data_IF_080334350534
#
_entry.id   IF_080334350534
#
_cell.length_a   1.000
_cell.length_b   1.000
_cell.length_c   1.000
_cell.angle_alpha   90.00
_cell.angle_beta   90.00
_cell.angle_gamma   90.00
#
_symmetry.space_group_name_H-M   'P 1'
#
loop_
_entity.id
_entity.type
_entity.pdbx_description
1 polymer ?
#
# COMPACT_ATOMS: atom_id res chain seq x y z
N UNK A 1 28.69 119.77 -36.15
CA UNK A 1 27.51 120.49 -36.54
C UNK A 1 26.63 119.44 -36.10
N UNK A 2 25.98 120.11 -34.54
CA UNK A 2 24.87 120.46 -34.77
C UNK A 2 23.71 119.84 -35.20
N UNK A 3 22.85 119.85 -35.24
CA UNK A 3 21.55 120.49 -34.31
C UNK A 3 20.53 119.58 -33.55
N UNK A 4 20.05 119.70 -32.11
CA UNK A 4 18.80 119.39 -31.74
C UNK A 4 17.79 119.14 -32.59
N UNK A 5 16.33 118.55 -32.16
CA UNK A 5 15.48 118.29 -31.02
C UNK A 5 14.60 117.51 -30.28
N UNK A 6 14.52 117.20 -28.75
CA UNK A 6 14.02 116.80 -27.84
C UNK A 6 12.61 116.08 -28.65
N UNK A 7 11.79 115.10 -28.21
CA UNK A 7 10.95 114.84 -26.89
C UNK A 7 10.71 113.67 -26.74
N UNK A 8 10.92 113.58 -25.35
CA UNK A 8 10.76 112.20 -24.47
C UNK A 8 9.18 111.75 -24.64
N UNK A 9 8.85 110.69 -24.73
CA UNK A 9 7.99 110.17 -24.20
C UNK A 9 8.41 108.98 -23.81
N UNK A 10 8.41 108.37 -22.53
CA UNK A 10 8.57 107.03 -21.74
C UNK A 10 7.78 106.29 -22.13
N UNK A 11 8.17 105.25 -22.56
CA UNK A 11 7.65 103.50 -22.36
C UNK A 11 8.81 102.75 -22.68
N UNK A 12 8.80 102.12 -21.84
CA UNK A 12 10.12 100.56 -21.78
C UNK A 12 9.48 99.77 -21.88
N UNK A 13 9.68 99.59 -22.95
CA UNK A 13 8.74 97.94 -23.41
C UNK A 13 10.50 96.81 -23.32
N UNK A 14 10.35 96.81 -21.84
CA UNK A 14 11.18 95.48 -21.35
C UNK A 14 10.38 93.73 -22.02
N UNK A 15 11.63 93.58 -22.73
CA UNK A 15 11.44 91.89 -22.59
C UNK A 15 10.86 91.11 -21.48
N UNK A 16 9.48 90.75 -21.99
CA UNK A 16 8.86 89.86 -21.17
C UNK A 16 9.13 88.41 -21.43
N UNK A 17 10.12 87.76 -20.25
CA UNK A 17 10.41 86.40 -20.76
C UNK A 17 9.21 86.52 -19.66
N UNK A 18 7.92 85.65 -20.28
CA UNK A 18 6.85 84.73 -19.13
C UNK A 18 7.66 83.62 -18.57
N UNK A 19 7.83 83.78 -17.24
CA UNK A 19 7.72 82.56 -16.44
C UNK A 19 6.52 82.08 -16.81
N UNK A 20 6.36 80.57 -17.64
CA UNK A 20 5.24 79.82 -17.10
C UNK A 20 5.38 79.30 -15.80
N UNK A 21 4.52 79.49 -15.14
CA UNK A 21 3.94 78.86 -13.70
C UNK A 21 3.34 77.80 -14.29
N UNK A 22 4.10 76.68 -14.53
CA UNK A 22 3.82 75.32 -14.79
C UNK A 22 3.42 74.30 -13.21
N UNK A 23 2.29 74.87 -12.63
CA UNK A 23 2.09 74.17 -11.23
C UNK A 23 1.71 72.61 -11.81
N UNK A 24 2.99 71.45 -11.23
CA UNK A 24 3.24 70.36 -11.73
C UNK A 24 1.62 69.90 -10.75
N UNK A 25 0.94 69.47 -10.11
CA UNK A 25 -0.25 69.50 -9.71
C UNK A 25 -1.38 70.29 -10.07
N UNK A 26 -2.44 69.06 -10.98
CA UNK A 26 -3.47 69.69 -11.69
C UNK A 26 -4.68 70.01 -10.30
N UNK A 27 -5.83 70.41 -10.49
CA UNK A 27 -7.11 70.57 -9.61
C UNK A 27 -7.91 69.11 -9.38
N UNK A 28 -8.53 68.89 -8.58
CA UNK A 28 -9.04 67.81 -8.03
C UNK A 28 -10.23 68.02 -9.45
N UNK A 29 -11.01 68.50 -9.98
CA UNK A 29 -11.81 68.41 -10.83
C UNK A 29 -10.94 68.27 -11.63
N UNK A 30 -10.03 68.70 -12.63
CA UNK A 30 -9.17 68.26 -13.82
C UNK A 30 -8.71 67.10 -13.37
N UNK A 31 -7.76 66.48 -12.72
CA UNK A 31 -7.40 65.32 -12.34
C UNK A 31 -8.55 63.87 -12.28
N UNK A 32 -9.49 64.46 -11.73
CA UNK A 32 -10.70 63.61 -11.92
C UNK A 32 -11.22 63.69 -13.62
N UNK A 33 -11.15 64.40 -14.32
CA UNK A 33 -11.50 64.46 -16.19
C UNK A 33 -10.36 63.69 -16.46
N UNK A 34 -9.36 63.15 -16.45
CA UNK A 34 -8.16 62.59 -16.87
C UNK A 34 -8.37 61.45 -16.26
N UNK A 35 -7.93 61.06 -14.99
CA UNK A 35 -7.92 59.33 -14.19
C UNK A 35 -9.29 58.95 -14.26
N UNK A 36 -10.52 59.30 -14.63
CA UNK A 36 -11.75 58.32 -14.97
C UNK A 36 -11.54 57.48 -16.54
N UNK A 37 -10.28 56.08 -15.95
CA UNK A 37 -10.64 54.96 -16.68
C UNK A 37 -11.69 54.39 -16.79
N UNK A 38 -12.66 54.20 -17.73
CA UNK A 38 -13.73 53.61 -17.02
C UNK A 38 -13.09 52.04 -17.41
N UNK A 39 -14.01 51.60 -16.19
CA UNK A 39 -14.25 49.94 -15.55
C UNK A 39 -14.46 49.30 -17.41
N UNK A 40 -13.48 47.67 -17.58
CA UNK A 40 -14.00 46.98 -18.88
C UNK A 40 -15.35 46.71 -18.63
N UNK A 41 -16.16 47.89 -19.03
CA UNK A 41 -18.02 47.84 -19.15
C UNK A 41 -17.99 46.80 -20.40
N UNK A 42 -18.70 45.47 -19.74
CA UNK A 42 -18.97 44.76 -21.00
C UNK A 42 -20.11 45.52 -21.86
N UNK A 43 -19.12 45.57 -23.28
CA UNK A 43 -19.99 45.93 -24.58
C UNK A 43 -20.90 44.81 -25.30
N UNK A 44 -22.44 45.06 -24.91
CA UNK A 44 -23.36 44.17 -24.93
C UNK A 44 -23.56 43.20 -26.14
N UNK A 45 -22.01 42.83 -27.07
CA UNK A 45 -22.29 41.91 -27.70
C UNK A 45 -20.86 41.38 -27.65
N UNK A 46 -19.74 41.46 -26.82
CA UNK A 46 -18.38 40.89 -27.29
C UNK A 46 -17.93 40.75 -25.57
N UNK A 47 -17.93 39.44 -25.07
CA UNK A 47 -17.18 38.97 -23.97
C UNK A 47 -15.97 39.12 -24.23
N UNK A 48 -14.68 39.82 -23.49
CA UNK A 48 -13.51 40.17 -23.31
C UNK A 48 -13.16 39.80 -24.61
N UNK A 49 -12.23 39.69 -25.43
CA UNK A 49 -11.48 39.53 -26.49
C UNK A 49 -10.06 39.01 -25.99
N UNK A 50 -9.95 39.84 -24.74
CA UNK A 50 -8.53 40.40 -24.52
C UNK A 50 -8.40 39.61 -22.81
N UNK A 51 -7.25 38.86 -22.68
CA UNK A 51 -7.15 38.40 -21.36
C UNK A 51 -6.54 39.44 -20.48
N UNK A 52 -7.77 39.10 -19.31
CA UNK A 52 -7.78 39.98 -18.50
C UNK A 52 -6.19 39.82 -17.43
N UNK A 53 -6.38 41.42 -16.91
CA UNK A 53 -4.91 41.94 -16.02
C UNK A 53 -5.26 42.32 -14.66
N UNK A 54 -4.55 40.91 -14.28
CA UNK A 54 -4.72 40.52 -13.18
C UNK A 54 -4.26 42.51 -11.54
N UNK A 55 -3.38 42.78 -12.07
CA UNK A 55 -2.61 44.34 -11.45
C UNK A 55 -4.30 45.22 -11.86
N UNK A 56 -4.77 45.63 -12.95
CA UNK A 56 -5.82 46.09 -13.29
C UNK A 56 -7.05 46.12 -12.25
N UNK A 57 -7.49 44.43 -12.62
CA UNK A 57 -8.88 44.27 -11.67
C UNK A 57 -8.83 43.87 -10.61
N UNK A 58 -7.85 43.00 -10.00
CA UNK A 58 -7.93 42.60 -8.32
C UNK A 58 -7.36 43.88 -8.00
N UNK A 59 -6.08 44.36 -8.36
CA UNK A 59 -5.23 45.22 -7.50
C UNK A 59 -5.51 46.76 -7.32
N UNK A 60 -5.79 47.13 -8.81
CA UNK A 60 -6.20 48.34 -9.12
C UNK A 60 -7.83 48.45 -8.71
N UNK A 61 -8.18 47.67 -9.20
CA UNK A 61 -9.92 47.72 -8.56
C UNK A 61 -9.76 46.01 -7.69
N UNK A 62 -11.30 46.17 -7.27
CA UNK A 62 -12.43 44.92 -6.30
C UNK A 62 -12.72 43.89 -7.81
N UNK A 63 -12.50 42.56 -8.13
CA UNK A 63 -12.51 41.75 -8.83
C UNK A 63 -13.37 40.78 -7.81
N UNK A 64 -14.63 40.22 -8.81
CA UNK A 64 -15.09 38.72 -8.55
C UNK A 64 -14.91 37.43 -8.94
N UNK A 65 -15.02 36.55 -8.77
CA UNK A 65 -14.46 35.31 -8.83
C UNK A 65 -14.20 34.92 -10.32
N UNK A 66 -15.29 35.13 -11.07
CA UNK A 66 -15.34 35.31 -12.64
C UNK A 66 -14.71 35.77 -13.11
N UNK A 67 -14.10 37.56 -13.14
CA UNK A 67 -13.19 37.66 -13.18
C UNK A 67 -11.97 37.62 -13.34
N UNK A 68 -11.63 37.01 -11.97
CA UNK A 68 -10.07 36.90 -11.72
C UNK A 68 -10.07 34.95 -12.50
N UNK A 69 -10.87 34.16 -12.17
CA UNK A 69 -10.94 33.03 -13.84
C UNK A 69 -10.50 33.77 -15.28
N UNK A 70 -11.35 34.39 -15.47
CA UNK A 70 -10.68 35.02 -16.95
C UNK A 70 -9.68 35.72 -16.94
N UNK A 71 -8.75 36.08 -15.86
CA UNK A 71 -7.12 36.54 -15.76
C UNK A 71 -5.96 35.11 -15.55
N UNK A 72 -6.63 34.37 -14.65
CA UNK A 72 -5.39 32.96 -15.03
C UNK A 72 -5.79 32.26 -15.96
N UNK A 73 -7.23 31.81 -16.23
CA UNK A 73 -8.02 30.71 -16.97
C UNK A 73 -7.65 29.34 -16.92
N UNK A 74 -7.42 29.41 -15.75
CA UNK A 74 -6.79 27.67 -15.20
C UNK A 74 -7.82 28.09 -14.10
N UNK A 75 -8.44 26.85 -13.45
CA UNK A 75 -9.74 27.06 -12.72
C UNK A 75 -8.54 26.70 -10.92
N UNK A 76 -7.55 25.61 -10.89
CA UNK A 76 -6.81 25.77 -9.74
C UNK A 76 -6.09 26.95 -9.51
N UNK A 77 -5.07 28.01 -10.18
CA UNK A 77 -4.29 28.83 -9.99
C UNK A 77 -5.61 30.50 -10.05
N UNK A 78 -7.03 29.89 -10.00
CA UNK A 78 -8.15 31.01 -10.04
C UNK A 78 -8.54 30.53 -8.48
N UNK A 79 -8.74 29.47 -7.63
CA UNK A 79 -9.09 29.26 -6.79
C UNK A 79 -7.58 29.76 -6.15
N UNK A 80 -6.76 29.35 -5.86
CA UNK A 80 -5.56 29.64 -5.02
C UNK A 80 -5.17 30.99 -4.73
N UNK A 81 -5.49 32.08 -5.98
CA UNK A 81 -5.52 33.56 -5.67
C UNK A 81 -6.46 33.88 -4.76
N UNK A 82 -7.88 33.35 -4.98
CA UNK A 82 -9.14 33.83 -4.63
C UNK A 82 -9.80 33.66 -3.67
N UNK A 83 -8.81 32.44 -2.80
CA UNK A 83 -8.90 32.20 -1.57
C UNK A 83 -8.06 33.40 -0.66
N UNK A 84 -6.63 33.78 -1.04
CA UNK A 84 -6.33 34.89 -0.55
C UNK A 84 -6.67 35.66 -0.12
N UNK A 85 -7.34 36.21 -1.64
CA UNK A 85 -7.96 37.61 -2.34
C UNK A 85 -9.21 38.16 -1.10
N UNK A 86 -9.99 37.06 -1.13
CA UNK A 86 -11.05 37.29 -0.61
C UNK A 86 -11.35 37.42 0.68
N UNK A 87 -10.75 36.55 1.46
CA UNK A 87 -10.37 36.96 2.94
C UNK A 87 -9.04 36.62 3.85
N UNK A 88 -8.20 36.74 3.21
CA UNK A 88 -6.56 37.22 3.29
C UNK A 88 -5.98 35.61 3.48
N UNK A 89 -4.24 35.81 3.50
CA UNK A 89 -4.02 34.29 3.65
C UNK A 89 -3.90 33.90 5.05
N UNK A 90 -4.86 33.19 5.18
CA UNK A 90 -4.73 32.45 6.61
C UNK A 90 -3.33 31.28 7.00
N UNK A 91 -2.99 31.03 6.14
CA UNK A 91 -1.45 30.13 6.22
C UNK A 91 -0.52 31.10 6.29
N UNK A 92 -0.40 32.64 6.44
CA UNK A 92 0.50 33.42 6.53
C UNK A 92 1.46 33.29 8.44
N UNK A 93 0.96 32.48 9.11
CA UNK A 93 1.32 32.43 10.45
C UNK A 93 2.09 30.90 10.53
N UNK A 94 1.79 30.23 9.36
CA UNK A 94 2.22 28.41 9.73
C UNK A 94 1.18 27.86 10.71
N UNK A 95 0.58 28.15 10.61
CA UNK A 95 -0.51 27.36 11.49
C UNK A 95 -0.59 25.83 12.10
N UNK A 96 0.62 25.19 10.93
CA UNK A 96 0.52 23.70 11.00
C UNK A 96 1.63 23.12 11.15
N UNK A 97 1.68 22.39 12.68
CA UNK A 97 2.89 22.02 13.51
C UNK A 97 3.42 21.17 12.81
N UNK A 98 4.85 20.62 13.25
CA UNK A 98 5.20 19.49 12.91
C UNK A 98 5.79 18.82 11.07
N UNK A 99 5.80 20.34 10.72
CA UNK A 99 6.05 19.83 9.09
C UNK A 99 5.05 20.07 8.15
N UNK A 100 3.45 20.17 8.81
CA UNK A 100 2.57 19.98 8.10
C UNK A 100 2.80 21.29 7.12
N UNK A 101 2.24 20.58 5.87
CA UNK A 101 1.60 21.85 4.70
C UNK A 101 0.42 22.50 4.70
N UNK A 102 0.36 23.79 4.43
CA UNK A 102 -0.49 24.62 5.16
C UNK A 102 -1.40 24.94 3.69
N UNK A 103 -2.87 24.59 3.46
CA UNK A 103 -3.68 24.97 2.40
C UNK A 103 -4.26 26.03 2.80
N UNK A 104 -4.41 27.00 2.10
CA UNK A 104 -5.63 28.35 2.75
C UNK A 104 -6.97 28.04 1.74
N UNK A 105 -8.02 28.72 2.56
CA UNK A 105 -9.59 28.35 1.80
C UNK A 105 -10.59 29.48 2.48
N UNK A 106 -11.51 29.67 2.03
CA UNK A 106 -12.30 30.34 2.09
C UNK A 106 -13.03 30.03 3.04
N UNK A 107 -12.48 30.93 4.47
CA UNK A 107 -13.54 31.15 5.50
C UNK A 107 -11.91 30.48 6.85
N UNK A 108 -11.12 30.16 6.36
CA UNK A 108 -10.05 29.31 6.83
C UNK A 108 -8.91 28.72 6.53
N UNK A 109 -8.30 27.74 6.88
CA UNK A 109 -6.98 27.03 6.31
C UNK A 109 -7.43 25.51 6.54
N UNK A 110 -6.53 24.84 5.96
CA UNK A 110 -6.33 23.27 6.39
C UNK A 110 -5.35 22.87 6.41
N UNK A 111 -4.95 22.21 7.53
CA UNK A 111 -3.65 21.08 7.26
C UNK A 111 -3.10 20.24 6.74
N UNK A 112 -2.25 19.73 5.87
CA UNK A 112 -1.68 18.47 5.56
C UNK A 112 -0.40 18.19 6.67
N UNK A 113 -0.63 16.97 7.21
CA UNK A 113 -0.56 16.51 8.50
C UNK A 113 0.73 16.00 7.49
N UNK A 114 2.02 15.90 8.26
CA UNK A 114 2.98 14.91 7.90
C UNK A 114 2.78 13.54 8.42
N UNK A 115 3.18 12.68 8.36
CA UNK A 115 2.96 10.96 8.09
C UNK A 115 2.46 10.82 10.02
N UNK A 116 3.62 11.06 10.46
CA UNK A 116 3.25 10.89 12.26
C UNK A 116 2.30 11.99 13.38
N UNK A 117 1.92 12.83 12.34
CA UNK A 117 0.51 13.68 13.04
C UNK A 117 -0.49 13.57 12.48
N UNK A 118 -1.29 14.02 13.65
CA UNK A 118 -2.83 14.18 12.69
C UNK A 118 -3.41 15.45 13.88
N UNK A 119 -4.96 15.73 13.31
CA UNK A 119 -5.22 17.12 14.22
C UNK A 119 -5.74 17.93 13.09
N UNK A 120 -6.06 19.50 13.74
CA UNK A 120 -6.47 20.45 12.97
C UNK A 120 -5.08 20.86 12.69
N UNK A 121 -4.52 20.93 13.38
CA UNK A 121 -2.65 21.67 13.60
C UNK A 121 -1.85 20.92 13.62
N UNK A 122 -2.01 19.68 12.87
CA UNK A 122 -0.91 18.65 12.85
C UNK A 122 -0.26 18.82 14.83
N UNK A 123 -1.24 18.86 15.94
CA UNK A 123 -0.75 18.83 16.92
C UNK A 123 -1.08 17.63 17.67
N UNK A 124 -1.76 16.71 17.14
CA UNK A 124 -1.73 15.15 17.91
C UNK A 124 -0.70 14.38 17.11
N UNK A 125 -0.21 13.28 17.97
CA UNK A 125 0.44 12.25 17.43
C UNK A 125 -0.29 11.51 16.80
N UNK A 126 -0.15 10.19 16.15
CA UNK A 126 -0.80 8.94 15.72
C UNK A 126 -0.78 8.15 16.97
N UNK A 127 -1.90 8.07 17.41
CA UNK A 127 -2.12 6.81 18.78
C UNK A 127 -2.61 5.09 18.08
N UNK A 128 -2.77 5.22 16.92
CA UNK A 128 -3.63 3.63 16.35
C UNK A 128 -2.45 3.37 15.24
N UNK A 129 -2.26 2.26 15.07
CA UNK A 129 -1.24 1.40 13.72
C UNK A 129 -2.02 1.96 12.76
N UNK A 130 -1.09 2.33 12.35
CA UNK A 130 -1.71 2.88 10.66
C UNK A 130 -1.73 2.15 9.70
N UNK A 131 -2.48 1.94 8.65
CA UNK A 131 -3.07 1.04 7.62
C UNK A 131 -2.47 1.78 6.21
N UNK A 132 -2.22 2.59 6.07
CA UNK A 132 -1.12 3.22 4.89
C UNK A 132 -0.50 4.23 5.03
N UNK A 133 0.62 4.36 3.91
CA UNK A 133 1.06 5.49 3.85
C UNK A 133 2.81 5.37 4.09
N UNK A 134 3.86 6.38 4.70
CA UNK A 134 5.04 6.13 5.02
C UNK A 134 5.45 5.42 6.54
N UNK A 135 3.91 5.57 7.69
CA UNK A 135 4.01 5.25 8.86
C UNK A 135 4.32 3.89 8.87
N UNK A 136 3.65 3.10 8.10
CA UNK A 136 3.11 1.36 8.53
C UNK A 136 4.54 1.02 8.38
N UNK A 137 4.15 -0.38 9.73
CA UNK A 137 5.21 -0.95 10.24
C UNK A 137 5.52 -1.97 9.21
N UNK A 138 6.31 -2.29 8.96
CA UNK A 138 7.04 -3.02 7.88
C UNK A 138 6.44 -4.61 8.14
N UNK A 139 6.31 -5.57 9.64
CA UNK A 139 5.60 -6.41 10.01
C UNK A 139 4.84 -6.19 11.41
N UNK A 140 5.25 -6.01 12.15
CA UNK A 140 3.69 -6.00 13.02
C UNK A 140 3.56 -4.84 13.94
N UNK A 141 2.67 -3.85 14.20
CA UNK A 141 2.31 -2.77 14.91
C UNK A 141 1.39 -3.03 16.36
N UNK A 142 2.30 -2.52 17.73
CA UNK A 142 1.43 -2.57 18.47
C UNK A 142 1.20 -1.24 19.19
N UNK A 143 0.06 -1.18 19.59
CA UNK A 143 -0.42 0.26 20.61
C UNK A 143 0.38 0.21 21.51
N UNK A 144 0.87 1.22 21.92
CA UNK A 144 1.10 2.26 23.64
C UNK A 144 0.07 3.07 23.93
N UNK A 145 0.15 3.03 25.17
CA UNK A 145 -0.51 4.85 25.40
C UNK A 145 0.55 5.95 24.85
N UNK A 146 -0.64 6.92 24.31
CA UNK A 146 -0.14 8.03 23.26
C UNK A 146 0.49 7.73 22.20
N UNK A 147 0.74 6.25 21.91
CA UNK A 147 1.85 6.07 20.53
C UNK A 147 1.69 4.92 19.97
N UNK A 148 2.34 4.50 19.26
CA UNK A 148 2.37 3.29 18.67
C UNK A 148 4.15 2.71 18.70
N UNK A 149 4.22 1.56 18.58
CA UNK A 149 5.23 1.19 18.30
C UNK A 149 5.65 -0.12 17.15
N UNK A 150 6.54 -0.13 16.17
CA UNK A 150 6.68 -1.34 15.50
C UNK A 150 7.36 -2.55 16.14
N UNK A 151 7.60 -3.51 15.45
CA UNK A 151 8.37 -4.89 15.92
C UNK A 151 7.95 -6.12 14.69
N UNK A 152 9.23 -6.61 15.05
CA UNK A 152 9.68 -7.54 13.58
C UNK A 152 9.30 -9.24 13.87
N UNK A 153 9.28 -9.82 12.66
CA UNK A 153 9.40 -11.41 13.20
C UNK A 153 10.55 -12.21 13.72
N UNK A 154 10.62 -13.29 13.66
CA UNK A 154 11.74 -13.89 14.24
C UNK A 154 12.98 -13.73 13.34
N UNK A 155 14.16 -13.47 13.88
CA UNK A 155 15.09 -13.56 12.94
C UNK A 155 15.55 -12.20 12.55
N UNK A 156 14.61 -11.06 12.35
CA UNK A 156 14.64 -9.89 12.01
C UNK A 156 14.69 -8.45 13.49
N UNK A 157 15.56 -7.69 13.30
CA UNK A 157 15.48 -6.30 14.11
C UNK A 157 14.97 -5.29 13.08
N UNK A 158 14.38 -4.46 13.98
CA UNK A 158 13.84 -3.32 14.08
C UNK A 158 15.16 -2.13 13.39
N UNK A 159 14.80 -1.77 12.20
CA UNK A 159 16.02 -0.70 11.74
C UNK A 159 16.05 0.78 11.93
N UNK A 160 16.99 0.94 12.15
CA UNK A 160 17.01 3.00 12.78
C UNK A 160 15.70 3.85 12.30
N UNK A 161 14.98 3.48 11.59
CA UNK A 161 14.13 4.47 11.06
C UNK A 161 12.85 4.35 12.10
N UNK A 162 12.97 2.93 12.75
CA UNK A 162 11.68 2.20 13.60
C UNK A 162 10.72 1.99 12.92
N UNK A 163 10.44 1.26 11.51
CA UNK A 163 9.53 0.87 11.03
C UNK A 163 10.22 -0.29 10.07
N UNK A 164 11.02 -0.60 9.18
CA UNK A 164 11.38 -1.32 8.48
C UNK A 164 12.26 -2.66 9.51
N UNK A 165 11.79 -3.77 9.21
CA UNK A 165 12.91 -5.33 9.55
C UNK A 165 13.46 -5.51 8.82
N UNK A 166 14.76 -5.46 9.50
CA UNK A 166 16.31 -6.21 8.93
C UNK A 166 16.37 -7.43 8.80
N UNK A 167 16.81 -8.41 8.38
CA UNK A 167 17.48 -9.81 8.43
C UNK A 167 18.44 -9.82 9.56
N UNK A 168 18.67 -10.06 10.53
CA UNK A 168 19.54 -10.64 11.77
C UNK A 168 20.18 -11.97 11.44
N UNK A 169 19.23 -12.59 11.42
CA UNK A 169 19.71 -14.05 12.01
C UNK A 169 20.10 -14.91 10.48
N UNK A 170 20.84 -15.96 10.86
CA UNK A 170 21.42 -16.62 9.14
C UNK A 170 20.92 -17.06 8.28
N UNK A 171 19.22 -17.49 8.92
CA UNK A 171 18.56 -18.13 8.42
C UNK A 171 17.30 -17.58 8.62
N UNK A 172 16.53 -16.08 8.66
CA UNK A 172 15.30 -15.77 8.67
C UNK A 172 14.43 -16.58 8.00
N UNK A 173 13.26 -16.30 9.47
CA UNK A 173 11.86 -16.17 8.84
C UNK A 173 11.09 -16.04 7.51
N UNK A 174 10.98 -16.52 6.57
CA UNK A 174 9.83 -15.94 5.12
C UNK A 174 10.88 -15.01 4.34
N UNK A 175 12.42 -15.38 4.45
CA UNK A 175 13.33 -14.26 3.85
C UNK A 175 12.97 -14.68 2.45
N UNK A 176 12.71 -13.96 1.52
CA UNK A 176 12.48 -14.18 0.13
C UNK A 176 13.40 -13.35 -0.72
N UNK A 177 14.75 -12.46 0.17
CA UNK A 177 15.89 -12.17 -0.50
C UNK A 177 16.40 -12.58 -1.31
N UNK A 178 16.99 -12.33 -2.32
CA UNK A 178 18.01 -13.10 -3.61
C UNK A 178 16.99 -14.85 -4.25
N UNK A 179 16.12 -14.44 -3.78
CA UNK A 179 15.09 -15.34 -4.99
C UNK A 179 14.34 -14.03 -5.94
N UNK A 180 14.43 -13.06 -6.28
CA UNK A 180 14.49 -12.08 -6.63
C UNK A 180 15.43 -11.10 -7.15
N UNK A 181 16.44 -11.27 -7.17
CA UNK A 181 17.91 -11.01 -7.01
C UNK A 181 19.28 -11.64 -7.49
N UNK A 182 19.13 -13.03 -8.47
CA UNK A 182 20.52 -13.39 -8.48
C UNK A 182 20.92 -12.63 -9.87
N UNK A 183 21.72 -11.26 -9.59
CA UNK A 183 22.16 -10.54 -10.59
C UNK A 183 23.43 -10.70 -11.07
N UNK A 184 23.55 -12.09 -11.80
CA UNK A 184 24.66 -12.63 -12.84
C UNK A 184 23.88 -13.29 -14.36
N UNK A 185 22.61 -12.63 -14.48
CA UNK A 185 22.43 -12.94 -16.11
C UNK A 185 22.14 -11.18 -16.82
N UNK A 186 23.47 -10.86 -17.48
CA UNK A 186 23.37 -9.83 -18.32
C UNK A 186 22.08 -9.97 -19.74
N UNK A 187 21.50 -9.55 -20.08
CA UNK A 187 20.83 -9.60 -21.03
C UNK A 187 19.27 -9.87 -21.20
N UNK A 188 18.52 -9.91 -20.23
CA UNK A 188 16.88 -9.42 -20.46
C UNK A 188 15.99 -8.33 -20.45
N UNK A 189 15.58 -7.62 -21.20
CA UNK A 189 14.95 -6.29 -21.07
C UNK A 189 13.67 -6.66 -20.54
N UNK A 190 12.88 -6.78 -19.13
CA UNK A 190 11.56 -6.88 -18.91
C UNK A 190 12.15 -6.66 -17.79
N UNK A 191 11.41 -5.94 -16.60
CA UNK A 191 11.45 -5.78 -15.21
C UNK A 191 10.96 -6.53 -13.83
N UNK A 192 10.99 -7.77 -14.43
CA UNK A 192 10.30 -8.77 -13.70
C UNK A 192 10.69 -9.90 -13.48
N UNK A 193 11.65 -9.49 -11.72
CA UNK A 193 12.19 -10.66 -10.95
C UNK A 193 11.86 -12.24 -10.95
N UNK A 194 12.50 -13.06 -10.67
CA UNK A 194 12.26 -14.49 -10.81
C UNK A 194 11.18 -14.87 -9.91
N UNK A 195 10.23 -15.48 -10.53
CA UNK A 195 8.99 -16.03 -9.53
C UNK A 195 9.36 -16.80 -8.09
N UNK A 196 8.56 -16.85 -7.63
CA UNK A 196 8.79 -16.87 -5.66
C UNK A 196 8.72 -18.32 -5.90
N UNK A 197 8.19 -18.94 -6.65
CA UNK A 197 7.79 -20.29 -6.62
C UNK A 197 8.27 -20.94 -8.25
N UNK A 198 9.65 -21.24 -8.82
CA UNK A 198 10.11 -21.58 -10.12
C UNK A 198 9.89 -23.27 -10.03
N UNK A 199 8.96 -23.05 -11.84
CA UNK A 199 8.23 -24.36 -11.66
C UNK A 199 7.35 -24.85 -11.08
N UNK A 200 6.84 -23.90 -10.23
CA UNK A 200 5.45 -24.05 -9.86
C UNK A 200 5.89 -24.69 -8.38
N UNK A 201 7.09 -25.32 -7.62
CA UNK A 201 7.58 -25.32 -6.44
C UNK A 201 7.89 -24.57 -5.90
N UNK A 202 7.43 -24.18 -4.36
CA UNK A 202 7.73 -23.48 -3.41
C UNK A 202 8.90 -23.32 -2.78
N UNK A 203 9.77 -22.88 -2.29
CA UNK A 203 10.91 -23.29 -1.96
C UNK A 203 10.96 -23.84 -0.21
N UNK A 204 9.50 -23.34 0.20
CA UNK A 204 9.07 -23.58 1.91
C UNK A 204 8.50 -24.97 1.93
N UNK A 205 7.75 -25.63 0.61
CA UNK A 205 7.01 -26.64 0.52
C UNK A 205 7.00 -27.67 0.93
N UNK A 206 6.32 -28.44 1.41
CA UNK A 206 6.97 -30.19 1.57
C UNK A 206 5.73 -30.83 0.47
N UNK A 207 6.52 -31.79 -0.04
CA UNK A 207 5.91 -33.17 -0.88
C UNK A 207 5.93 -34.69 0.23
N UNK A 208 4.60 -35.34 0.16
CA UNK A 208 4.85 -36.33 0.68
C UNK A 208 4.37 -37.24 -0.62
N UNK A 209 5.13 -38.19 -0.74
CA UNK A 209 5.04 -38.92 -1.56
C UNK A 209 4.91 -40.61 -0.95
N UNK A 210 3.69 -41.48 -1.84
CA UNK A 210 4.19 -42.64 -1.52
C UNK A 210 4.88 -43.51 -1.88
N UNK A 211 5.05 -44.82 -1.74
CA UNK A 211 5.75 -45.59 -2.33
C UNK A 211 5.94 -46.24 -3.43
N UNK A 212 4.78 -45.78 -4.15
CA UNK A 212 4.74 -46.23 -5.95
C UNK A 212 5.15 -44.59 -6.08
N UNK A 213 5.78 -43.48 -5.44
CA UNK A 213 6.15 -42.22 -5.95
C UNK A 213 4.84 -40.81 -6.11
N UNK A 214 3.63 -41.37 -6.00
CA UNK A 214 2.42 -40.63 -6.13
C UNK A 214 2.24 -39.65 -4.60
N UNK A 215 2.10 -38.39 -5.84
CA UNK A 215 1.96 -37.21 -4.59
C UNK A 215 0.68 -37.48 -3.68
N UNK A 216 0.77 -37.65 -2.25
CA UNK A 216 -0.62 -37.97 -1.51
C UNK A 216 -1.00 -36.37 -0.78
N UNK A 217 -0.02 -35.38 -0.19
CA UNK A 217 -0.38 -34.36 0.05
C UNK A 217 0.89 -33.31 0.41
N UNK A 218 0.77 -32.31 0.87
CA UNK A 218 1.67 -31.26 0.44
C UNK A 218 1.29 -30.81 2.45
N UNK A 219 2.60 -30.09 2.63
CA UNK A 219 3.23 -29.28 4.27
C UNK A 219 4.13 -28.24 3.49
N UNK A 220 4.32 -27.52 4.72
CA UNK A 220 5.04 -26.34 5.03
C UNK A 220 6.29 -26.60 5.95
N UNK A 221 7.41 -25.97 6.09
CA UNK A 221 8.61 -25.62 6.32
C UNK A 221 7.95 -24.56 7.98
N UNK A 222 8.40 -25.05 9.02
CA UNK A 222 8.07 -23.92 10.45
C UNK A 222 9.43 -23.81 10.79
N UNK A 223 10.19 -24.83 10.68
CA UNK A 223 11.36 -25.10 11.78
C UNK A 223 12.64 -25.66 10.71
N UNK A 224 13.95 -25.93 11.40
CA UNK A 224 15.12 -27.10 10.94
C UNK A 224 14.54 -28.39 11.33
N UNK A 225 13.29 -29.10 12.21
CA UNK A 225 12.79 -29.79 12.48
C UNK A 225 11.27 -29.99 12.69
N UNK A 226 10.48 -28.90 11.99
CA UNK A 226 9.20 -28.42 12.74
C UNK A 226 8.52 -28.34 11.05
N UNK A 227 6.95 -29.22 10.41
CA UNK A 227 6.43 -29.20 9.90
C UNK A 227 5.20 -29.16 9.54
N UNK A 228 4.92 -28.19 9.28
CA UNK A 228 3.20 -28.28 9.75
C UNK A 228 2.15 -28.80 8.30
N UNK A 229 1.67 -29.51 8.73
CA UNK A 229 0.46 -30.56 7.24
C UNK A 229 -0.46 -30.75 7.94
N UNK A 230 -1.62 -31.54 7.05
CA UNK A 230 -2.91 -31.92 7.42
C UNK A 230 -3.22 -33.00 8.31
N UNK A 231 -4.36 -33.30 9.12
CA UNK A 231 -4.59 -34.19 10.02
C UNK A 231 -4.75 -35.64 8.88
N UNK A 232 -5.66 -35.04 8.44
CA UNK A 232 -6.31 -36.34 7.56
C UNK A 232 -5.06 -36.76 6.38
N UNK A 233 -4.08 -36.31 6.44
CA UNK A 233 -2.96 -36.70 5.49
C UNK A 233 -2.20 -37.82 6.54
N UNK A 234 -1.99 -37.61 7.53
CA UNK A 234 -0.98 -38.35 8.47
C UNK A 234 -1.92 -39.47 9.38
N UNK A 235 -3.45 -39.57 8.92
CA UNK A 235 -4.48 -40.40 9.01
C UNK A 235 -4.43 -42.02 8.13
N UNK A 236 -3.92 -41.40 7.08
CA UNK A 236 -3.78 -42.15 5.59
C UNK A 236 -2.96 -43.38 6.38
N UNK A 237 -3.21 -44.84 5.89
CA UNK A 237 -2.56 -46.11 5.96
C UNK A 237 -1.74 -45.96 5.03
N UNK A 238 -0.82 -45.35 4.58
CA UNK A 238 0.30 -44.91 3.71
C UNK A 238 1.51 -45.19 4.51
N UNK A 239 2.82 -45.70 3.70
CA UNK A 239 4.13 -45.95 3.90
C UNK A 239 4.16 -44.28 3.10
N UNK A 240 4.87 -42.89 3.95
CA UNK A 240 5.10 -41.71 3.34
C UNK A 240 5.91 -41.49 3.17
N UNK A 241 6.67 -40.88 2.13
CA UNK A 241 8.09 -40.16 2.02
C UNK A 241 8.31 -38.65 1.54
N UNK A 242 9.19 -37.62 2.17
CA UNK A 242 9.49 -36.44 2.01
C UNK A 242 10.13 -36.23 1.20
N UNK A 243 9.86 -35.03 0.21
CA UNK A 243 10.39 -34.32 -0.67
C UNK A 243 10.46 -32.45 -0.28
N UNK A 244 11.19 -31.80 0.02
CA UNK A 244 11.74 -30.78 0.49
C UNK A 244 12.04 -29.84 -0.47
N UNK A 245 11.49 -28.61 -0.15
CA UNK A 245 11.65 -27.39 -1.26
C UNK A 245 11.42 -27.52 -2.79
N UNK A 246 12.66 -27.14 -3.88
CA UNK A 246 13.06 -26.97 -5.02
C UNK A 246 13.88 -28.14 -5.24
N UNK A 247 14.84 -28.81 -4.26
CA UNK A 247 15.29 -30.40 -4.50
C UNK A 247 14.43 -31.55 -4.83
N UNK A 248 15.05 -31.59 -6.06
CA UNK A 248 14.67 -33.13 -6.67
C UNK A 248 15.46 -34.09 -6.00
N UNK A 249 16.06 -33.80 -5.09
CA UNK A 249 16.47 -34.88 -3.78
C UNK A 249 15.47 -35.39 -3.24
N UNK A 250 15.30 -36.71 -2.75
CA UNK A 250 14.48 -37.11 -2.32
C UNK A 250 15.43 -37.54 -0.84
N UNK A 251 14.29 -36.98 0.36
CA UNK A 251 15.01 -37.33 1.93
C UNK A 251 14.10 -38.72 2.34
N UNK A 252 14.61 -39.40 2.45
CA UNK A 252 13.41 -40.38 3.40
C UNK A 252 12.91 -40.16 4.27
N UNK A 253 11.85 -40.70 4.37
CA UNK A 253 10.82 -40.62 5.77
C UNK A 253 11.06 -41.35 6.75
N UNK A 254 12.18 -41.98 6.66
CA UNK A 254 12.28 -42.65 8.26
C UNK A 254 12.72 -41.65 9.37
N UNK A 255 12.79 -40.86 9.29
CA UNK A 255 12.98 -39.38 9.99
C UNK A 255 11.86 -38.77 10.64
N UNK A 256 10.70 -39.57 10.72
CA UNK A 256 9.80 -38.11 11.55
C UNK A 256 9.67 -39.18 13.06
N UNK A 257 9.99 -38.54 13.51
CA UNK A 257 10.30 -38.97 15.41
C UNK A 257 8.70 -38.61 15.67
N UNK A 258 7.95 -37.68 15.47
CA UNK A 258 6.37 -37.37 16.06
C UNK A 258 5.70 -37.02 15.33
N UNK A 259 4.29 -37.59 14.72
CA UNK A 259 3.37 -36.86 14.24
C UNK A 259 1.99 -36.74 15.54
N UNK A 260 2.16 -35.09 15.64
CA UNK A 260 0.79 -34.92 16.64
C UNK A 260 -0.21 -34.12 15.74
N UNK A 261 -1.12 -35.16 16.02
CA UNK A 261 -2.61 -34.41 15.88
C UNK A 261 -3.40 -33.45 16.33
N UNK A 262 -4.03 -32.18 15.49
CA UNK A 262 -4.70 -31.20 16.66
C UNK A 262 -5.82 -32.13 17.68
N UNK A 263 -6.10 -31.32 18.60
CA UNK A 263 -6.58 -32.18 19.62
C UNK A 263 -8.06 -32.08 19.50
N UNK A 264 -8.79 -31.08 18.79
CA UNK A 264 -10.05 -31.31 18.51
C UNK A 264 -10.33 -31.96 16.97
N UNK A 265 -9.23 -31.98 16.39
CA UNK A 265 -9.20 -33.14 14.57
C UNK A 265 -10.25 -34.13 15.02
N UNK A 266 -11.10 -33.92 13.98
CA UNK A 266 -12.50 -35.85 13.76
C UNK A 266 -12.16 -35.84 12.52
N UNK A 267 -12.00 -37.23 12.32
CA UNK A 267 -12.11 -37.86 10.87
C UNK A 267 -13.02 -37.82 10.34
N UNK A 268 -12.60 -37.12 8.57
CA UNK A 268 -14.08 -37.04 7.93
C UNK A 268 -14.82 -35.07 8.55
N UNK A 269 -14.33 -34.57 9.36
CA UNK A 269 -14.61 -33.35 9.41
C UNK A 269 -13.60 -32.15 8.76
N UNK A 270 -13.70 -31.17 8.15
CA UNK A 270 -13.31 -30.29 7.76
C UNK A 270 -12.15 -29.23 9.07
N UNK A 271 -13.03 -28.71 9.80
CA UNK A 271 -12.87 -28.39 11.29
C UNK A 271 -11.23 -29.35 11.88
N UNK A 272 -10.76 -27.82 12.46
CA UNK A 272 -9.02 -28.36 13.33
C UNK A 272 -8.33 -29.36 12.38
N UNK A 273 -8.24 -29.85 11.32
CA UNK A 273 -7.70 -30.58 10.03
C UNK A 273 -6.02 -30.13 10.08
N UNK A 274 -5.11 -30.07 11.16
CA UNK A 274 -3.87 -29.80 11.07
C UNK A 274 -2.63 -30.95 11.85
N UNK A 275 -2.08 -31.23 11.59
CA UNK A 275 -0.62 -32.30 11.95
C UNK A 275 0.50 -31.26 11.98
N UNK A 276 0.94 -31.31 13.31
CA UNK A 276 2.51 -31.02 13.41
C UNK A 276 3.15 -32.37 13.32
N UNK A 277 3.94 -32.25 12.53
CA UNK A 277 5.48 -33.20 12.19
C UNK A 277 7.09 -32.70 12.95
N UNK A 278 7.26 -33.49 13.99
CA UNK A 278 8.79 -33.24 14.32
C UNK A 278 9.77 -34.20 13.47
N UNK A 279 10.62 -33.81 13.33
CA UNK A 279 11.65 -34.36 12.44
C UNK A 279 13.05 -34.73 13.38
N UNK A 280 13.43 -35.82 13.14
CA UNK A 280 14.75 -36.70 13.91
C UNK A 280 15.75 -35.64 13.38
N UNK A 281 15.82 -35.86 12.02
CA UNK A 281 17.17 -34.85 11.22
C UNK A 281 16.74 -33.21 10.84
N UNK A 282 17.76 -32.16 11.00
CA UNK A 282 17.48 -31.18 10.82
C UNK A 282 17.94 -30.71 9.20
N UNK A 283 16.35 -30.03 8.46
CA UNK A 283 16.14 -29.40 7.41
C UNK A 283 17.45 -28.13 7.33
N UNK A 284 18.46 -28.81 5.92
CA UNK A 284 19.33 -27.49 5.97
C UNK A 284 18.68 -26.37 5.08
N UNK A 285 18.48 -25.40 5.76
CA UNK A 285 17.86 -24.14 5.59
C UNK A 285 18.94 -23.59 4.32
N UNK A 286 18.46 -22.40 3.28
CA UNK A 286 19.04 -21.78 2.32
C UNK A 286 18.10 -20.93 1.26
N UNK A 287 18.81 -21.03 0.02
CA UNK A 287 18.36 -20.38 -1.10
C UNK A 287 16.85 -20.66 -1.38
N UNK A 288 17.11 -22.01 -1.59
CA UNK A 288 16.04 -23.32 -2.40
C UNK A 288 15.17 -24.07 -1.13
N UNK A 289 15.81 -24.08 0.29
CA UNK A 289 14.63 -24.26 1.27
C UNK A 289 14.48 -23.47 2.60
N UNK A 290 13.28 -22.52 2.56
CA UNK A 290 13.20 -21.56 3.35
C UNK A 290 11.97 -21.78 4.28
N UNK A 291 12.18 -21.45 5.24
CA UNK A 291 10.67 -21.64 6.74
C UNK A 291 9.94 -20.51 6.57
N UNK A 292 9.00 -20.57 6.36
CA UNK A 292 7.92 -19.02 6.82
C UNK A 292 7.87 -19.17 7.59
N UNK A 293 7.23 -17.44 8.13
CA UNK A 293 7.20 -17.11 9.29
C UNK A 293 5.79 -17.19 9.54
N UNK A 294 5.45 -17.61 11.01
CA UNK A 294 4.60 -17.43 11.50
C UNK A 294 3.70 -16.40 12.14
N UNK A 295 2.69 -15.50 11.60
CA UNK A 295 2.14 -14.17 11.66
C UNK A 295 1.83 -13.89 13.39
N UNK A 296 1.43 -12.84 13.17
CA UNK A 296 0.55 -12.55 14.55
C UNK A 296 -0.66 -12.47 13.85
N UNK A 297 -1.65 -12.90 14.96
CA UNK A 297 -3.28 -12.96 14.88
C UNK A 297 -3.87 -11.71 14.22
N UNK A 298 -3.58 -10.24 14.62
CA UNK A 298 -4.53 -8.97 14.30
C UNK A 298 -3.49 -8.74 12.52
N UNK A 299 -2.55 -9.10 12.64
CA UNK A 299 -1.58 -9.11 11.33
C UNK A 299 -2.04 -9.56 9.88
N UNK A 300 -2.22 -10.72 10.98
CA UNK A 300 -2.63 -11.99 9.86
C UNK A 300 -4.22 -11.61 9.38
N UNK A 301 -4.88 -11.49 10.51
CA UNK A 301 -6.38 -10.98 9.58
C UNK A 301 -6.60 -10.02 9.24
N UNK A 302 -5.94 -8.90 9.84
CA UNK A 302 -5.83 -7.56 8.85
C UNK A 302 -5.38 -6.94 7.79
N UNK A 303 -3.80 -7.56 7.63
CA UNK A 303 -2.59 -7.36 6.75
C UNK A 303 -2.68 -7.85 5.57
N UNK A 304 -2.19 -9.40 6.09
CA UNK A 304 -2.15 -10.29 5.32
C UNK A 304 -3.46 -11.24 4.21
N UNK A 305 -4.60 -10.81 5.37
CA UNK A 305 -5.46 -11.63 4.63
C UNK A 305 -6.65 -10.82 3.87
N UNK A 306 -6.13 -9.17 3.42
CA UNK A 306 -7.19 -8.54 3.69
C UNK A 306 -7.71 -8.83 2.37
N UNK A 307 -8.70 -8.60 1.64
CA UNK A 307 -9.78 -9.15 0.92
C UNK A 307 -9.26 -8.30 -0.40
N UNK A 308 -8.98 -8.95 -1.58
CA UNK A 308 -8.21 -8.93 -2.88
C UNK A 308 -7.31 -8.63 -2.69
N UNK A 309 -6.13 -8.69 -1.64
CA UNK A 309 -4.72 -9.55 -1.61
C UNK A 309 -4.43 -10.50 -2.12
N UNK A 310 -3.30 -10.67 -2.51
CA UNK A 310 -2.79 -11.81 -2.86
C UNK A 310 -2.20 -13.02 -2.65
N UNK A 311 -2.06 -14.01 -2.82
CA UNK A 311 -2.02 -15.00 -2.06
C UNK A 311 -0.57 -15.69 -3.10
N UNK A 312 0.54 -16.47 -2.51
CA UNK A 312 1.29 -16.87 -3.10
C UNK A 312 0.68 -18.79 -2.92
N UNK A 313 0.87 -19.14 -3.62
CA UNK A 313 0.13 -20.82 -3.71
C UNK A 313 1.67 -21.46 -5.11
N UNK A 314 1.45 -22.90 -4.45
CA UNK A 314 2.15 -24.13 -5.24
C UNK A 314 1.09 -23.70 -6.92
N UNK A 315 2.19 -23.92 -7.99
CA UNK A 315 1.57 -23.52 -9.22
C UNK A 315 2.12 -22.28 -10.00
N UNK A 316 2.23 -22.29 -11.56
CA UNK A 316 3.11 -21.40 -11.88
C UNK A 316 2.32 -20.08 -12.65
N UNK A 317 0.81 -20.19 -12.49
CA UNK A 317 -0.02 -19.46 -13.20
C UNK A 317 -1.08 -18.26 -12.55
N UNK A 318 -1.84 -18.83 -11.38
CA UNK A 318 -2.52 -18.30 -10.62
C UNK A 318 -2.02 -17.96 -8.97
N UNK A 319 -2.22 -16.30 -8.84
CA UNK A 319 -2.41 -16.22 -7.45
C UNK A 319 -3.52 -15.18 -6.74
N UNK A 320 -3.97 -16.60 -6.21
CA UNK A 320 -5.86 -16.30 -5.88
C UNK A 320 -5.82 -15.39 -4.45
N UNK A 321 -6.73 -14.46 -4.93
CA UNK A 321 -7.41 -13.00 -4.06
C UNK A 321 -7.79 -13.83 -2.68
N UNK A 322 -7.88 -12.90 -1.70
CA UNK A 322 -8.12 -13.43 -0.53
C UNK A 322 -9.81 -12.76 -1.27
N UNK A 323 -10.83 -13.52 -0.18
CA UNK A 323 -12.50 -12.60 0.00
C UNK A 323 -12.77 -12.75 1.22
N UNK A 324 -13.62 -11.75 0.94
CA UNK A 324 -14.79 -11.67 2.53
C UNK A 324 -15.46 -12.89 2.73
N UNK A 325 -15.55 -12.96 4.09
CA UNK A 325 -16.70 -14.03 4.43
C UNK A 325 -18.25 -14.28 3.61
N UNK A 326 -18.71 -12.98 3.83
CA UNK A 326 -19.77 -12.82 3.22
C UNK A 326 -20.15 -13.09 1.71
N UNK A 327 -18.85 -12.72 0.81
CA UNK A 327 -18.58 -13.51 -0.30
C UNK A 327 -18.35 -14.58 -0.20
N UNK A 328 -17.74 -15.15 0.39
CA UNK A 328 -17.77 -16.83 0.47
C UNK A 328 -18.49 -17.56 0.47
N UNK A 329 -19.46 -17.11 1.84
CA UNK A 329 -21.11 -17.96 1.97
C UNK A 329 -21.69 -17.70 0.22
N UNK A 330 -21.39 -16.40 -0.21
CA UNK A 330 -22.73 -16.46 -1.54
C UNK A 330 -21.79 -16.87 -2.59
N UNK A 331 -20.93 -17.20 -2.73
CA UNK A 331 -20.00 -17.52 -4.02
C UNK A 331 -19.97 -19.31 -4.16
N UNK A 332 -19.72 -19.58 -2.90
CA UNK A 332 -19.15 -21.36 -2.70
C UNK A 332 -20.12 -22.06 -2.25
N UNK A 333 -20.86 -23.09 -3.07
CA UNK A 333 -21.98 -24.47 -2.49
C UNK A 333 -20.99 -25.54 -2.21
N UNK A 334 -20.25 -24.72 -1.07
CA UNK A 334 -19.39 -26.51 -0.62
C UNK A 334 -20.76 -27.04 0.31
N UNK A 335 -19.92 -28.41 0.32
CA UNK A 335 -20.92 -29.74 0.86
C UNK A 335 -20.83 -29.44 3.00
N UNK A 336 -20.04 -28.40 3.54
CA UNK A 336 -19.86 -28.31 4.83
C UNK A 336 -19.77 -26.68 4.73
N UNK A 337 -20.27 -26.36 5.97
CA UNK A 337 -20.30 -24.97 6.86
C UNK A 337 -19.23 -24.85 7.13
N UNK A 338 -18.82 -23.04 6.36
CA UNK A 338 -17.52 -22.64 6.52
C UNK A 338 -17.23 -22.11 7.97
N UNK A 339 -16.53 -22.23 8.33
CA UNK A 339 -16.37 -21.97 10.19
C UNK A 339 -15.21 -20.35 10.07
N UNK A 340 -15.30 -19.30 11.16
CA UNK A 340 -14.51 -18.96 11.39
C UNK A 340 -13.36 -19.05 11.53
N UNK A 341 -12.60 -19.83 11.88
CA UNK A 341 -11.70 -20.70 11.45
C UNK A 341 -11.13 -21.26 9.63
N UNK A 342 -11.59 -21.32 9.22
CA UNK A 342 -11.73 -20.77 7.30
C UNK A 342 -11.74 -19.70 6.80
N UNK A 343 -11.03 -19.41 5.50
CA UNK A 343 -11.44 -18.50 4.82
C UNK A 343 -11.33 -19.15 2.91
N UNK A 344 -11.73 -18.32 2.10
CA UNK A 344 -11.78 -18.70 0.64
C UNK A 344 -11.09 -17.31 0.10
N UNK A 345 -10.69 -18.08 -1.02
CA UNK A 345 -10.13 -17.57 -1.98
C UNK A 345 -10.15 -17.33 -3.64
N UNK A 346 -10.15 -16.75 -4.44
CA UNK A 346 -10.80 -16.64 -5.93
C UNK A 346 -9.71 -16.34 -6.78
N UNK A 347 -9.31 -17.84 -7.82
CA UNK A 347 -8.49 -17.53 -8.86
C UNK A 347 -9.05 -16.92 -9.89
N UNK A 348 -7.90 -15.27 -9.84
CA UNK A 348 -8.23 -14.31 -11.01
C UNK A 348 -8.31 -14.79 -12.29
N UNK A 349 -9.17 -14.90 -13.00
CA UNK A 349 -9.16 -15.66 -14.77
C UNK A 349 -8.13 -13.85 -14.97
N UNK A 350 -7.26 -14.49 -16.13
CA UNK A 350 -6.43 -13.37 -16.79
C UNK A 350 -7.59 -12.45 -17.94
N UNK A 351 -7.31 -11.29 -17.28
CA UNK A 351 -8.31 -10.53 -18.15
C UNK A 351 -7.80 -10.60 -20.11
N UNK A 352 -9.53 -10.68 -20.44
CA UNK A 352 -9.24 -10.79 -22.23
C UNK A 352 -9.47 -12.56 -22.77
N UNK A 353 -9.82 -13.09 -21.88
CA UNK A 353 -10.59 -14.82 -22.29
C UNK A 353 -11.68 -14.28 -22.35
N UNK A 354 -12.95 -14.07 -23.31
CA UNK A 354 -14.35 -14.22 -22.49
C UNK A 354 -14.35 -15.98 -23.04
N UNK A 355 -14.71 -16.77 -22.36
CA UNK A 355 -14.93 -18.14 -22.05
C UNK A 355 -16.49 -17.89 -22.39
N UNK A 356 -17.18 -18.17 -23.80
CA UNK A 356 -18.22 -18.76 -24.03
C UNK A 356 -18.72 -19.12 -22.63
N UNK A 357 -20.13 -18.74 -22.21
CA UNK A 357 -20.69 -19.54 -20.92
C UNK A 357 -20.77 -21.36 -21.40
N UNK A 358 -19.58 -21.82 -20.71
CA UNK A 358 -19.83 -23.04 -21.42
C UNK A 358 -20.22 -23.55 -19.77
N UNK A 359 -21.83 -24.29 -19.82
CA UNK A 359 -22.13 -25.18 -18.66
C UNK A 359 -20.74 -25.49 -17.38
N UNK A 360 -21.52 -25.15 -16.66
CA UNK A 360 -21.29 -25.81 -15.23
C UNK A 360 -20.08 -27.22 -15.52
N UNK A 361 -19.09 -26.81 -15.69
CA UNK A 361 -18.27 -28.46 -15.34
C UNK A 361 -17.41 -28.26 -14.14
N UNK A 362 -17.82 -28.79 -13.33
CA UNK A 362 -16.91 -29.45 -11.89
C UNK A 362 -15.16 -29.53 -12.87
N UNK A 363 -14.47 -27.94 -11.92
CA UNK A 363 -13.17 -28.20 -12.14
C UNK A 363 -12.93 -28.28 -10.98
N UNK A 364 -11.93 -29.86 -11.31
CA UNK A 364 -10.97 -30.52 -10.04
C UNK A 364 -10.06 -29.78 -9.57
N UNK A 365 -9.60 -29.77 -8.26
CA UNK A 365 -8.65 -29.09 -7.99
C UNK A 365 -7.39 -29.59 -8.36
N UNK A 366 -7.01 -28.37 -8.83
CA UNK A 366 -5.55 -28.69 -9.20
C UNK A 366 -4.72 -28.70 -7.87
N UNK A 367 -5.09 -28.53 -6.99
CA UNK A 367 -4.40 -27.77 -5.71
C UNK A 367 -4.27 -29.40 -5.02
N UNK A 368 -3.41 -29.80 -4.19
CA UNK A 368 -3.44 -30.89 -3.20
C UNK A 368 -3.30 -30.15 -1.53
N UNK A 369 -4.10 -31.54 -0.98
CA UNK A 369 -4.60 -30.95 0.33
C UNK A 369 -3.01 -30.80 1.11
N UNK A 370 -2.82 -29.79 1.83
CA UNK A 370 -2.44 -29.38 2.80
C UNK A 370 -1.38 -28.38 1.70
N UNK A 371 -1.74 -28.08 1.08
CA UNK A 371 -1.21 -26.76 0.49
C UNK A 371 -1.09 -25.76 0.72
N UNK A 372 0.17 -25.19 1.22
CA UNK A 372 0.56 -24.01 2.14
C UNK A 372 0.17 -22.86 1.16
N UNK A 373 -0.63 -21.60 1.54
CA UNK A 373 -0.63 -20.32 0.89
C UNK A 373 0.21 -19.31 2.14
N UNK A 374 0.69 -18.23 1.42
CA UNK A 374 1.67 -17.46 2.13
C UNK A 374 1.25 -15.96 1.71
N UNK A 375 1.38 -15.43 2.59
CA UNK A 375 1.18 -13.85 1.86
C UNK A 375 2.44 -13.30 1.99
N UNK A 376 2.67 -12.34 1.46
CA UNK A 376 4.24 -11.71 0.89
C UNK A 376 4.19 -10.35 1.62
N UNK A 377 4.63 -9.96 2.44
CA UNK A 377 4.61 -8.28 2.99
C UNK A 377 6.18 -7.98 2.78
N UNK A 378 6.26 -6.93 1.85
CA UNK A 378 8.11 -6.38 1.87
C UNK A 378 8.41 -7.48 1.13
N UNK A 379 9.67 -8.51 1.91
CA UNK A 379 10.77 -9.04 1.44
C UNK A 379 10.31 -10.94 2.25
N UNK A 380 9.30 -10.76 3.28
CA UNK A 380 8.73 -11.39 3.82
C UNK A 380 8.03 -12.36 4.23
N UNK A 381 7.90 -13.69 3.68
CA UNK A 381 6.64 -14.32 3.33
C UNK A 381 5.89 -15.26 4.67
N UNK A 382 4.93 -14.61 5.25
CA UNK A 382 3.96 -15.39 5.68
C UNK A 382 3.27 -16.60 5.96
N UNK A 383 3.17 -17.57 6.81
CA UNK A 383 2.09 -18.60 6.44
C UNK A 383 0.74 -18.13 7.19
N UNK A 384 -0.11 -17.94 6.22
CA UNK A 384 -1.73 -17.36 6.42
C UNK A 384 -3.25 -18.47 6.31
N UNK A 385 -2.53 -19.90 5.38
CA UNK A 385 -3.70 -20.69 5.46
C UNK A 385 -3.24 -22.08 5.01
N UNK A 386 -3.44 -23.79 5.21
CA UNK A 386 -3.09 -24.74 5.01
C UNK A 386 -4.98 -25.34 3.81
N UNK A 387 -4.32 -25.28 2.99
CA UNK A 387 -5.61 -25.93 1.46
C UNK A 387 -6.43 -27.27 2.55
N UNK A 388 -7.61 -26.72 2.57
CA UNK A 388 -8.81 -28.17 2.67
C UNK A 388 -8.91 -29.26 1.69
N UNK A 389 -8.91 -30.22 2.23
CA UNK A 389 -9.04 -31.07 0.61
C UNK A 389 -10.89 -30.86 0.35
N UNK A 390 -10.62 -30.13 -1.00
CA UNK A 390 -12.26 -30.61 -1.85
C UNK A 390 -12.42 -30.65 -3.34
N UNK A 391 -13.82 -31.34 -3.23
CA UNK A 391 -13.70 -32.22 -4.86
C UNK A 391 -14.25 -31.22 -5.85
N UNK A 392 -14.45 -30.20 -5.34
CA UNK A 392 -14.78 -29.23 -7.03
C UNK A 392 -14.09 -27.97 -6.18
N UNK A 393 -13.60 -27.24 -6.97
CA UNK A 393 -12.96 -25.82 -6.85
C UNK A 393 -13.35 -24.99 -7.79
N UNK A 394 -13.92 -25.21 -8.45
CA UNK A 394 -15.37 -24.52 -9.69
C UNK A 394 -15.21 -23.39 -9.34
N UNK A 395 -15.59 -22.74 -7.85
CA UNK A 395 -16.40 -21.74 -7.66
C UNK A 395 -15.23 -20.96 -6.22
N UNK A 396 -14.08 -21.45 -6.21
CA UNK A 396 -13.13 -21.00 -5.12
C UNK A 396 -12.69 -21.74 -4.51
N UNK A 397 -11.67 -21.40 -3.70
CA UNK A 397 -10.62 -22.48 -2.53
C UNK A 397 -10.72 -22.29 -1.69
N UNK A 398 -10.80 -22.96 -0.56
CA UNK A 398 -11.22 -23.17 0.65
C UNK A 398 -10.00 -23.80 1.67
N UNK A 399 -9.14 -22.84 2.80
CA UNK A 399 -8.18 -22.67 3.83
C UNK A 399 -8.12 -22.86 5.10
N UNK A 400 -8.12 -23.83 5.75
CA UNK A 400 -7.76 -23.99 7.31
C UNK A 400 -7.42 -22.30 7.56
N UNK A 401 -7.78 -21.42 8.32
CA UNK A 401 -6.98 -20.50 9.19
C UNK A 401 -5.95 -20.23 9.98
N UNK A 402 -4.34 -19.93 9.77
CA UNK A 402 -3.82 -20.40 10.81
C UNK A 402 -3.71 -19.61 11.95
N UNK A 403 -3.81 -18.50 11.78
CA UNK A 403 -4.19 -17.20 12.42
C UNK A 403 -4.96 -17.59 13.91
N UNK A 404 -5.33 -19.17 14.03
CA UNK A 404 -6.34 -19.53 14.75
C UNK A 404 -6.03 -20.41 15.83
N UNK A 405 -4.46 -21.06 15.30
CA UNK A 405 -4.02 -21.84 15.28
C UNK A 405 -2.61 -21.41 16.25
N UNK A 406 -2.02 -20.33 15.86
CA UNK A 406 -0.87 -19.68 16.61
C UNK A 406 -0.37 -20.46 17.83
N UNK A 407 -1.71 -20.54 18.86
CA UNK A 407 -1.18 -20.85 19.99
C UNK A 407 -0.60 -22.27 20.39
N UNK A 408 -1.25 -23.07 19.65
CA UNK A 408 -0.73 -24.43 19.61
C UNK A 408 0.63 -24.57 18.70
N UNK A 409 0.42 -24.34 17.90
CA UNK A 409 1.80 -24.14 16.96
C UNK A 409 2.77 -23.69 17.03
N UNK A 410 2.86 -22.73 17.95
CA UNK A 410 4.24 -21.85 18.89
C UNK A 410 4.60 -22.61 19.96
N UNK A 411 3.97 -23.25 21.03
CA UNK A 411 4.04 -24.50 21.71
C UNK A 411 4.84 -25.70 21.29
N UNK A 412 4.23 -25.63 20.06
CA UNK A 412 5.29 -27.12 19.66
C UNK A 412 6.74 -26.29 18.91
N UNK A 413 6.43 -25.30 18.20
CA UNK A 413 7.72 -24.82 18.26
C UNK A 413 8.90 -24.64 18.99
N UNK A 414 8.42 -24.56 19.83
CA UNK A 414 9.26 -23.84 21.01
C UNK A 414 9.95 -25.17 21.46
N UNK A 415 9.27 -26.38 22.08
CA UNK A 415 9.70 -27.59 22.15
C UNK A 415 10.37 -27.89 21.25
N UNK A 416 10.38 -28.16 19.92
CA UNK A 416 11.17 -28.82 18.94
C UNK A 416 12.60 -28.01 18.34
N UNK A 417 12.59 -26.48 18.01
CA UNK A 417 13.33 -26.05 17.97
C UNK A 417 14.01 -25.01 19.27
N UNK A 418 13.36 -25.21 20.42
CA UNK A 418 14.03 -24.57 21.54
C UNK A 418 14.95 -25.80 22.20
N UNK A 419 15.37 -27.09 21.88
CA UNK A 419 16.14 -27.81 22.77
C UNK A 419 17.72 -27.61 21.92
N UNK A 420 17.87 -27.05 20.97
CA UNK A 420 19.38 -26.16 20.35
C UNK A 420 19.76 -25.24 20.86
#
# INVERSE_FOLDING_TARGET
MEFKLWSFFYFTAACVLTTADQTVFQSEPQAKAILVRPKRANRFYVEEILKGNLERECYEEICNKEEAREVFEDNQKTEDFWTIYHDGDQCKTNPCQHGGTCKDKIGGYSCQCTDMFTGQNCERDVSQCPTGGALVCEHYCRILPESYRCFCAKGYNLHSDGRSCIPHAQDPCGNVRGLSDDFTSRNTKTGQGDPICPQGKCPWQVTFVDGGGDVICHGVILGRRSILTTATCMTTDRNLSLVVGHSDVQVHVSQVTRSILHNRYLTGKPDDDLAFLELNESIALGLGTIQLCLPEKDFSENILMKSGKEGVLVGEANKPSYLSLDVCHSKLNLSFSLTNKMFCMEEREPEGVVRRRSQNKKKECDLISGSPVATVEGNTAFLTGMFLSQTDCSQGLVFTKISRYLLWIRKLLLSTEGQT
#
